data_IF_614315111042
#
_entry.id   IF_614315111042
#
_cell.length_a   1.000
_cell.length_b   1.000
_cell.length_c   1.000
_cell.angle_alpha   90.00
_cell.angle_beta   90.00
_cell.angle_gamma   90.00
#
_symmetry.space_group_name_H-M   'P 1'
#
loop_
_entity.id
_entity.type
_entity.pdbx_description
1 polymer ?
#
# COMPACT_ATOMS: atom_id res chain seq x y z
N UNK A 1 16.24 -0.20 1.61
CA UNK A 1 14.20 0.14 1.78
C UNK A 1 14.32 0.68 3.55
N UNK A 2 14.03 2.03 3.59
CA UNK A 2 13.68 2.55 4.74
C UNK A 2 12.78 2.23 5.53
N UNK A 3 11.98 1.52 5.61
CA UNK A 3 10.91 0.78 6.31
C UNK A 3 11.50 -0.40 7.09
N UNK A 4 12.51 -1.48 6.25
CA UNK A 4 13.18 -2.18 6.99
C UNK A 4 14.51 -1.63 7.96
N UNK A 5 15.02 -0.86 7.43
CA UNK A 5 15.72 -0.33 8.20
C UNK A 5 15.45 0.04 9.65
N UNK A 6 13.68 1.21 9.84
CA UNK A 6 13.48 1.43 10.95
C UNK A 6 13.19 0.14 11.75
N UNK A 7 12.47 -0.40 11.35
CA UNK A 7 12.15 -2.32 12.54
C UNK A 7 13.21 -2.70 12.59
N UNK A 8 14.31 -2.79 11.76
CA UNK A 8 15.54 -3.01 12.17
C UNK A 8 15.91 -2.19 13.43
N UNK A 9 16.37 -0.94 13.47
CA UNK A 9 16.45 -0.23 14.21
C UNK A 9 16.46 -0.43 15.77
N UNK A 10 14.98 -0.38 15.75
CA UNK A 10 13.50 -1.02 16.83
C UNK A 10 13.73 -2.56 17.50
N UNK A 11 14.76 -3.07 16.70
CA UNK A 11 14.85 -4.12 17.17
C UNK A 11 13.41 -5.39 17.40
N UNK A 12 12.64 -5.09 15.82
CA UNK A 12 11.64 -6.02 15.71
C UNK A 12 12.24 -6.98 14.63
N UNK A 13 11.96 -8.20 15.31
CA UNK A 13 11.81 -9.77 14.76
C UNK A 13 10.71 -9.41 13.35
N UNK A 14 11.33 -9.51 12.19
CA UNK A 14 10.99 -9.59 11.28
C UNK A 14 11.64 -10.34 9.44
N UNK A 15 10.82 -10.48 8.64
CA UNK A 15 11.66 -10.42 7.67
C UNK A 15 10.37 -10.19 6.10
N UNK A 16 11.14 -9.99 4.83
CA UNK A 16 10.72 -9.57 4.01
C UNK A 16 9.59 -10.15 3.38
N UNK A 17 8.73 -10.30 2.51
CA UNK A 17 7.47 -11.08 1.84
C UNK A 17 7.70 -10.35 0.36
N UNK A 18 7.33 -10.69 -1.07
CA UNK A 18 6.57 -10.51 -2.13
C UNK A 18 5.30 -10.65 -1.74
N UNK A 19 4.78 -9.71 -2.50
CA UNK A 19 3.40 -9.38 -2.80
C UNK A 19 2.63 -9.05 -3.86
N UNK A 20 1.80 -9.30 -4.33
CA UNK A 20 0.66 -8.91 -5.55
C UNK A 20 -0.41 -8.32 -5.07
N UNK A 21 -0.21 -7.44 -5.72
CA UNK A 21 -1.13 -6.66 -5.20
C UNK A 21 -2.55 -6.41 -6.04
N UNK A 22 -3.50 -6.94 -5.63
CA UNK A 22 -5.00 -7.59 -6.78
C UNK A 22 -6.01 -6.48 -6.61
N UNK A 23 -6.15 -5.33 -6.05
CA UNK A 23 -7.19 -4.43 -6.18
C UNK A 23 -8.57 -5.01 -6.51
N UNK A 24 -8.77 -6.35 -5.91
CA UNK A 24 -9.78 -6.64 -7.02
C UNK A 24 -10.12 -7.69 -7.78
N UNK A 25 -8.51 -7.36 -8.79
CA UNK A 25 -8.52 -8.10 -10.01
C UNK A 25 -8.65 -9.80 -9.98
N UNK A 26 -9.18 -10.29 -10.91
CA UNK A 26 -9.09 -11.73 -10.95
C UNK A 26 -8.00 -12.15 -12.10
N UNK A 27 -7.44 -11.52 -12.75
CA UNK A 27 -6.43 -11.39 -13.50
C UNK A 27 -5.11 -12.10 -12.87
N UNK A 28 -4.58 -12.35 -13.29
CA UNK A 28 -2.85 -13.07 -12.85
C UNK A 28 -2.26 -11.34 -12.70
N UNK A 29 -1.76 -11.37 -11.51
CA UNK A 29 -0.47 -10.00 -11.28
C UNK A 29 0.61 -10.54 -11.01
N UNK A 30 1.11 -9.96 -11.30
CA UNK A 30 2.92 -10.03 -11.35
C UNK A 30 3.39 -9.21 -9.75
N UNK A 31 3.98 -10.23 -9.15
CA UNK A 31 3.98 -9.78 -7.79
C UNK A 31 5.17 -8.91 -7.60
N UNK A 32 4.91 -7.23 -7.54
CA UNK A 32 6.07 -6.17 -7.31
C UNK A 32 6.63 -6.48 -6.50
N UNK A 33 5.35 -6.13 -4.94
CA UNK A 33 5.24 -5.24 -4.04
C UNK A 33 6.03 -5.93 -3.09
N UNK A 34 6.41 -4.89 -1.67
CA UNK A 34 7.54 -5.73 -1.04
C UNK A 34 6.68 -5.22 0.81
N UNK A 35 6.44 -6.01 1.27
CA UNK A 35 5.86 -5.96 2.79
C UNK A 35 6.90 -6.20 3.78
N UNK A 36 6.23 -6.41 5.02
CA UNK A 36 7.24 -7.24 6.18
C UNK A 36 6.22 -8.13 6.99
N UNK A 37 6.57 -9.11 7.60
CA UNK A 37 6.00 -10.14 8.00
C UNK A 37 6.75 -9.63 9.76
N UNK A 38 5.84 -8.92 10.89
CA UNK A 38 6.75 -8.71 11.72
C UNK A 38 6.01 -10.05 12.74
N UNK A 39 6.90 -10.44 13.94
CA UNK A 39 6.95 -11.35 15.00
C UNK A 39 6.57 -10.61 16.29
N UNK A 40 5.94 -10.57 16.79
CA UNK A 40 5.31 -9.85 18.08
C UNK A 40 4.62 -10.77 19.13
N UNK A 41 5.39 -11.34 19.78
CA UNK A 41 4.60 -11.87 21.25
C UNK A 41 3.88 -13.65 20.16
N UNK A 42 4.93 -14.10 19.40
CA UNK A 42 4.73 -15.55 18.98
C UNK A 42 3.72 -14.88 17.58
N UNK A 43 2.98 -14.25 17.51
CA UNK A 43 2.19 -13.64 16.51
C UNK A 43 2.82 -12.81 15.19
N UNK A 44 2.39 -13.23 14.55
CA UNK A 44 2.99 -12.80 13.05
C UNK A 44 1.86 -11.82 12.27
N UNK A 45 2.53 -10.73 11.97
CA UNK A 45 1.46 -9.13 11.82
C UNK A 45 2.30 -8.85 10.25
N UNK A 46 1.35 -8.62 9.06
CA UNK A 46 1.51 -8.32 7.72
C UNK A 46 1.10 -6.39 7.86
N UNK A 47 2.88 -6.15 7.98
CA UNK A 47 2.96 -4.81 7.86
C UNK A 47 3.62 -3.96 6.85
N UNK A 48 2.86 -2.98 6.18
CA UNK A 48 2.98 -2.57 4.75
C UNK A 48 2.80 -1.04 5.09
N UNK A 49 3.53 -0.14 4.34
CA UNK A 49 3.74 1.36 4.31
C UNK A 49 3.62 2.01 2.85
N UNK A 50 3.91 1.04 2.29
CA UNK A 50 4.49 1.56 0.43
C UNK A 50 2.96 0.89 -0.60
N UNK A 51 1.96 0.40 0.08
CA UNK A 51 0.94 0.06 -0.52
C UNK A 51 0.04 0.98 -1.32
N UNK A 52 0.31 2.36 -1.01
CA UNK A 52 -0.33 3.13 -1.04
C UNK A 52 -1.95 3.47 -0.35
N UNK A 53 -2.96 3.91 -0.87
CA UNK A 53 -4.34 3.77 -1.22
C UNK A 53 -4.70 2.58 -1.46
N UNK A 54 -5.35 1.54 -1.00
CA UNK A 54 -5.57 1.32 0.81
C UNK A 54 -5.05 0.97 1.11
N UNK A 55 -3.59 1.10 1.70
CA UNK A 55 -2.58 0.39 2.90
C UNK A 55 -3.60 0.25 4.34
N UNK A 56 -3.02 -0.83 4.83
CA UNK A 56 -3.27 -1.32 6.30
C UNK A 56 -3.37 0.14 6.80
N UNK A 57 -4.23 0.36 8.16
CA UNK A 57 -3.37 1.49 8.86
C UNK A 57 -2.73 0.94 10.05
N UNK A 58 -2.81 -0.07 10.35
CA UNK A 58 -2.60 -0.68 11.27
C UNK A 58 -2.02 -2.26 11.01
N UNK A 59 -1.27 -2.77 11.65
CA UNK A 59 -0.71 -4.17 11.60
C UNK A 59 -1.67 -5.51 11.78
N UNK A 60 -1.55 -6.05 10.72
CA UNK A 60 -3.10 -6.90 10.34
C UNK A 60 -1.98 -8.08 10.78
N UNK A 61 -2.52 -8.99 11.83
CA UNK A 61 -2.59 -10.54 12.28
C UNK A 61 -2.61 -11.45 11.68
N UNK A 62 -2.11 -12.22 11.38
CA UNK A 62 -1.99 -13.29 10.23
C UNK A 62 -2.49 -14.58 11.75
N UNK A 63 -4.09 -14.69 11.90
CA UNK A 63 -4.15 -15.46 12.20
C UNK A 63 -5.92 -16.09 11.93
N UNK A 64 -5.90 -17.34 11.65
CA UNK A 64 -6.97 -17.89 10.96
C UNK A 64 -8.56 -17.41 12.12
N UNK A 65 -9.31 -17.08 11.20
CA UNK A 65 -10.80 -16.56 11.72
C UNK A 65 -10.66 -15.36 12.69
N UNK A 66 -9.27 -14.55 12.39
CA UNK A 66 -9.20 -13.26 13.18
C UNK A 66 -10.54 -12.44 12.23
N UNK A 67 -10.97 -11.68 13.07
CA UNK A 67 -12.26 -10.69 12.73
C UNK A 67 -11.04 -9.31 11.90
N UNK A 68 -11.68 -8.30 11.38
CA UNK A 68 -11.75 -7.51 10.79
C UNK A 68 -10.49 -6.13 11.50
N UNK A 69 -9.53 -5.93 10.79
CA UNK A 69 -8.05 -5.29 11.75
C UNK A 69 -8.44 -4.20 10.85
N UNK A 70 -8.75 -2.54 11.13
CA UNK A 70 -8.91 -2.43 12.82
C UNK A 70 -10.90 -2.96 12.79
N UNK A 71 -11.16 -3.31 14.17
CA UNK A 71 -12.37 -3.55 14.37
C UNK A 71 -13.45 -2.34 13.40
N UNK A 72 -12.96 -1.02 13.51
CA UNK A 72 -13.85 0.22 13.32
C UNK A 72 -13.63 0.54 12.20
N UNK A 73 -14.64 0.46 11.47
CA UNK A 73 -14.52 0.81 9.81
C UNK A 73 -14.47 2.21 9.56
N UNK A 74 -13.73 3.21 9.08
CA UNK A 74 -14.21 4.50 8.74
C UNK A 74 -13.88 4.43 7.19
N UNK A 75 -14.90 5.02 6.94
CA UNK A 75 -15.18 5.21 5.42
C UNK A 75 -14.26 5.85 4.28
N UNK A 76 -12.97 6.21 5.22
CA UNK A 76 -12.05 6.68 3.75
C UNK A 76 -10.55 5.82 4.35
N UNK A 77 -10.51 4.53 5.29
CA UNK A 77 -9.94 3.77 5.44
C UNK A 77 -10.36 2.09 5.26
N UNK A 78 -9.25 1.19 4.81
CA UNK A 78 -10.23 -0.37 4.84
C UNK A 78 -9.29 -0.89 6.44
N UNK A 79 -10.52 -1.72 6.67
CA UNK A 79 -10.50 -2.49 7.42
C UNK A 79 -9.81 -3.93 6.82
N UNK A 80 -8.74 -4.98 7.66
CA UNK A 80 -8.42 -6.15 7.04
C UNK A 80 -8.91 -7.37 7.15
N UNK A 81 -9.35 -8.42 6.47
CA UNK A 81 -8.89 -9.55 7.23
C UNK A 81 -8.05 -10.38 6.37
N UNK A 82 -7.40 -11.85 7.07
CA UNK A 82 -6.10 -12.36 6.50
C UNK A 82 -7.36 -13.87 6.31
N UNK A 83 -6.68 -14.28 5.20
CA UNK A 83 -7.19 -15.51 5.09
C UNK A 83 -6.22 -16.36 4.85
N UNK A 84 -5.88 -17.68 5.50
CA UNK A 84 -4.85 -18.71 5.51
C UNK A 84 -5.02 -19.65 4.39
N UNK A 85 -4.04 -20.13 4.25
CA UNK A 85 -4.61 -21.58 3.13
C UNK A 85 -2.85 -21.86 3.44
N UNK A 86 -2.58 -23.00 4.45
CA UNK A 86 -0.98 -22.90 4.56
C UNK A 86 -0.01 -21.48 4.78
N UNK A 87 1.01 -21.48 3.65
CA UNK A 87 1.89 -20.77 3.97
C UNK A 87 1.31 -19.48 3.06
N UNK A 88 -0.09 -19.61 1.99
CA UNK A 88 -0.50 -19.10 1.47
C UNK A 88 -1.40 -17.81 2.23
N UNK A 89 -1.45 -16.63 2.09
CA UNK A 89 -2.07 -15.40 2.24
C UNK A 89 -2.93 -14.55 1.28
N UNK A 90 -3.74 -14.23 1.39
CA UNK A 90 -4.66 -13.60 1.04
C UNK A 90 -5.19 -12.58 1.85
N UNK A 91 -5.15 -11.18 1.78
CA UNK A 91 -5.72 -9.69 2.50
C UNK A 91 -7.09 -9.93 1.67
N UNK A 92 -7.74 -9.93 2.71
CA UNK A 92 -9.27 -8.90 2.05
C UNK A 92 -9.69 -7.75 2.68
N UNK A 93 -9.56 -6.66 2.06
CA UNK A 93 -9.96 -5.07 2.42
C UNK A 93 -11.31 -4.78 2.76
N UNK A 94 -11.99 -4.24 3.23
CA UNK A 94 -13.22 -3.88 3.26
C UNK A 94 -13.57 -2.49 3.95
N UNK A 95 -14.11 -1.33 3.34
CA UNK A 95 -14.82 0.12 3.53
C UNK A 95 -16.04 -0.26 3.38
N UNK A 96 -17.10 0.86 4.14
CA UNK A 96 -17.82 0.62 4.27
C UNK A 96 -19.18 0.88 2.50
N UNK A 97 -18.25 0.85 1.63
CA UNK A 97 -18.71 0.62 0.52
C UNK A 97 -18.38 -0.14 -0.48
N UNK A 98 -17.05 -0.75 -0.09
CA UNK A 98 -16.64 -1.93 -1.17
C UNK A 98 -15.81 -3.08 0.09
N UNK A 99 -15.54 -4.18 -0.31
CA UNK A 99 -15.16 -5.67 -0.33
C UNK A 99 -14.61 -5.96 -1.49
N UNK A 100 -13.13 -6.34 -1.29
CA UNK A 100 -12.39 -6.80 -2.24
C UNK A 100 -10.89 -7.26 -2.01
N UNK A 101 -10.69 -8.39 -2.64
CA UNK A 101 -9.07 -8.97 -2.08
C UNK A 101 -8.26 -7.73 -2.36
N UNK A 102 -7.30 -7.63 -1.29
CA UNK A 102 -6.50 -6.50 -1.58
C UNK A 102 -4.80 -6.58 -2.46
N UNK A 103 -4.44 -7.57 -1.32
CA UNK A 103 -2.92 -8.52 -1.77
C UNK A 103 -2.99 -10.16 -1.58
N UNK A 104 -1.90 -10.54 -2.23
CA UNK A 104 -1.74 -12.08 -1.94
C UNK A 104 -0.23 -12.01 -1.60
N UNK A 105 0.14 -13.24 -0.73
CA UNK A 105 1.41 -13.89 -0.86
C UNK A 105 1.76 -14.82 -0.48
N UNK A 106 2.77 -15.29 -0.16
CA UNK A 106 2.91 -16.41 0.55
C UNK A 106 4.05 -16.58 1.61
N UNK A 107 4.26 -17.04 2.49
CA UNK A 107 4.77 -16.44 4.32
C UNK A 107 5.88 -17.64 3.97
N UNK A 108 6.71 -16.75 3.27
CA UNK A 108 8.04 -17.02 2.79
C UNK A 108 9.22 -15.94 3.15
N UNK A 109 10.11 -15.80 3.86
CA UNK A 109 11.15 -14.87 3.81
C UNK A 109 11.66 -15.07 2.39
N UNK A 110 11.98 -13.35 1.80
CA UNK A 110 12.55 -13.23 0.77
C UNK A 110 14.31 -12.09 0.85
N UNK A 111 14.67 -12.59 0.31
CA UNK A 111 16.16 -11.46 0.37
C UNK A 111 16.06 -10.20 -0.40
N UNK A 112 16.90 -9.21 -0.30
CA UNK A 112 17.07 -8.11 -1.14
C UNK A 112 16.80 -8.29 -2.31
N UNK A 113 18.01 -9.77 -2.72
CA UNK A 113 18.13 -9.53 -3.84
C UNK A 113 16.91 -9.99 -4.79
N UNK A 114 15.72 -10.60 -4.35
CA UNK A 114 14.58 -11.62 -4.80
C UNK A 114 14.01 -10.26 -5.18
N UNK A 115 14.26 -9.05 -5.01
CA UNK A 115 13.35 -7.82 -5.54
C UNK A 115 13.94 -7.23 -6.80
N UNK A 116 15.21 -7.32 -6.93
CA UNK A 116 16.32 -7.02 -7.95
C UNK A 116 15.40 -6.73 -9.21
N UNK A 117 14.66 -7.73 -9.43
CA UNK A 117 14.06 -8.50 -11.19
C UNK A 117 12.62 -7.49 -11.14
N UNK A 118 12.01 -7.63 -9.76
CA UNK A 118 10.45 -6.84 -9.67
C UNK A 118 10.76 -5.71 -9.81
N UNK A 119 11.83 -5.11 -9.12
CA UNK A 119 12.00 -3.73 -9.46
C UNK A 119 12.33 -3.26 -10.84
N UNK A 120 12.66 -3.83 -11.55
CA UNK A 120 13.23 -3.46 -12.82
C UNK A 120 11.90 -3.69 -13.75
N UNK A 121 11.04 -4.98 -13.21
CA UNK A 121 9.34 -4.99 -14.12
C UNK A 121 8.87 -3.75 -13.70
N UNK A 122 8.77 -3.27 -12.16
CA UNK A 122 7.91 -2.33 -12.04
C UNK A 122 8.30 -1.14 -12.34
N UNK A 123 10.05 -0.75 -12.82
CA UNK A 123 10.45 0.58 -13.21
C UNK A 123 10.07 0.82 -14.82
N UNK A 124 10.31 -0.53 -15.40
CA UNK A 124 10.71 -0.41 -16.84
C UNK A 124 9.23 -1.06 -17.49
N UNK A 125 8.73 -1.81 -17.16
CA UNK A 125 7.66 -2.61 -18.19
C UNK A 125 6.25 -1.56 -18.38
N UNK A 126 6.56 -1.39 -19.93
CA UNK A 126 5.40 -1.10 -19.95
C UNK A 126 3.75 -1.01 -19.51
N UNK A 127 3.95 -2.25 -19.17
CA UNK A 127 2.40 -2.54 -18.35
C UNK A 127 2.47 -2.51 -16.82
N UNK A 128 3.47 -1.43 -15.85
CA UNK A 128 3.61 -1.16 -14.85
C UNK A 128 2.93 -0.42 -14.89
N UNK A 129 1.97 -0.68 -13.74
CA UNK A 129 1.10 1.33 -13.19
C UNK A 129 2.15 2.10 -13.16
N UNK A 130 3.28 2.09 -12.58
CA UNK A 130 4.73 3.32 -11.81
C UNK A 130 4.97 3.39 -13.56
N UNK A 131 5.33 3.01 -14.68
CA UNK A 131 5.09 3.76 -15.87
C UNK A 131 4.42 4.61 -16.47
N UNK A 132 3.22 4.09 -16.22
CA UNK A 132 2.04 4.77 -16.98
C UNK A 132 1.79 6.75 -16.17
N UNK A 133 2.35 6.82 -15.28
CA UNK A 133 2.51 8.67 -14.86
C UNK A 133 2.78 8.64 -13.29
N UNK A 134 2.68 9.83 -12.27
CA UNK A 134 2.98 10.18 -11.47
C UNK A 134 1.68 9.79 -10.51
N UNK A 135 2.31 8.60 -9.45
CA UNK A 135 1.47 8.10 -8.44
C UNK A 135 2.01 8.55 -7.05
N UNK A 136 0.90 9.35 -6.20
CA UNK A 136 1.55 9.63 -5.27
C UNK A 136 0.31 9.92 -4.29
N UNK A 137 0.48 9.34 -2.96
CA UNK A 137 -0.35 9.30 -2.09
C UNK A 137 -0.31 9.06 -0.68
N UNK A 138 -1.17 9.74 0.06
CA UNK A 138 -1.12 9.96 1.77
C UNK A 138 -2.57 9.79 2.62
N UNK A 139 -2.16 9.60 3.18
CA UNK A 139 -3.32 9.17 4.67
C UNK A 139 -3.26 11.01 5.14
N UNK A 140 -4.49 11.84 4.95
CA UNK A 140 -4.65 12.88 6.10
C UNK A 140 -4.95 12.68 7.08
N UNK A 141 -5.28 13.57 8.21
CA UNK A 141 -5.98 13.22 9.75
C UNK A 141 -7.35 13.21 9.48
N UNK A 142 -8.23 13.41 8.09
CA UNK A 142 -9.31 13.22 8.16
C UNK A 142 -9.53 12.33 6.78
N UNK A 143 -8.67 12.15 6.52
CA UNK A 143 -8.64 11.04 5.15
C UNK A 143 -7.41 10.63 4.56
N UNK A 144 -7.83 11.01 3.03
CA UNK A 144 -6.81 10.94 1.80
C UNK A 144 -6.27 11.81 0.59
N UNK A 145 -5.28 12.01 0.50
CA UNK A 145 -5.23 12.61 -0.68
C UNK A 145 -4.18 11.99 -1.79
N UNK A 146 -4.76 11.83 -3.24
CA UNK A 146 -4.10 11.31 -4.03
C UNK A 146 -3.87 12.08 -5.33
N UNK A 147 -2.41 11.72 -5.96
CA UNK A 147 -2.55 12.16 -7.69
C UNK A 147 -2.42 10.87 -8.04
N UNK A 148 -2.95 10.78 -8.99
CA UNK A 148 -2.85 9.35 -9.96
C UNK A 148 -3.19 10.27 -11.38
N UNK A 149 -1.71 10.17 -11.83
CA UNK A 149 -1.51 10.79 -13.16
C UNK A 149 -1.36 11.82 -12.92
N UNK A 150 -2.58 12.60 -13.42
CA UNK A 150 -2.60 14.36 -13.33
C UNK A 150 -3.94 14.37 -12.65
N UNK A 151 -4.50 13.85 -12.13
CA UNK A 151 -6.00 13.66 -11.30
C UNK A 151 -5.15 13.97 -10.09
N UNK A 152 -5.73 14.88 -9.33
CA UNK A 152 -5.52 15.38 -7.44
C UNK A 152 -7.55 14.80 -7.06
N UNK A 153 -6.88 13.92 -6.49
CA UNK A 153 -7.75 13.90 -5.53
C UNK A 153 -7.47 13.83 -3.81
N UNK A 154 -8.96 14.73 -3.33
CA UNK A 154 -8.40 14.83 -1.87
C UNK A 154 -9.98 14.53 -1.06
N UNK A 155 -9.61 13.67 -0.54
CA UNK A 155 -11.29 12.80 0.32
C UNK A 155 -11.23 13.24 1.72
N UNK A 156 -12.60 13.25 2.68
CA UNK A 156 -12.22 13.43 3.79
C UNK A 156 -13.64 12.71 4.39
N UNK A 157 -14.18 12.83 5.13
CA UNK A 157 -14.87 12.54 5.86
C UNK A 157 -16.55 12.23 4.91
N UNK A 158 -16.29 13.81 4.86
CA UNK A 158 -18.31 14.31 4.05
C UNK A 158 -17.92 14.57 3.06
N UNK A 159 -16.47 14.73 2.49
CA UNK A 159 -16.15 15.31 1.22
C UNK A 159 -15.10 14.92 0.53
N UNK A 160 -15.74 14.34 -1.14
CA UNK A 160 -14.42 13.84 -1.50
C UNK A 160 -14.18 15.64 -3.20
N UNK A 161 -13.19 15.89 -3.09
CA UNK A 161 -13.03 16.83 -4.58
C UNK A 161 -11.95 16.66 -5.51
N UNK A 162 -11.95 16.14 -6.60
CA UNK A 162 -11.18 15.82 -7.74
C UNK A 162 -11.04 17.35 -8.54
N UNK A 163 -9.11 17.51 -8.88
CA UNK A 163 -8.94 18.52 -9.69
C UNK A 163 -8.35 18.05 -10.54
N UNK A 164 -8.28 18.32 -12.36
CA UNK A 164 -6.78 17.73 -13.10
C UNK A 164 -5.91 19.01 -13.15
N UNK A 165 -5.09 18.07 -12.83
CA UNK A 165 -3.53 19.13 -12.92
C UNK A 165 -3.39 19.34 -14.58
N UNK A 166 -3.82 20.53 -15.03
CA UNK A 166 -3.47 20.64 -16.48
C UNK A 166 -1.95 20.64 -17.09
N UNK A 167 -1.13 21.30 -15.91
CA UNK A 167 0.30 21.79 -16.29
C UNK A 167 1.10 21.52 -15.28
N UNK A 168 2.02 21.02 -15.76
CA UNK A 168 3.77 21.26 -14.69
C UNK A 168 3.46 21.48 -13.62
N UNK A 169 3.11 23.12 -13.39
CA UNK A 169 3.10 24.25 -12.73
C UNK A 169 2.01 24.00 -11.59
N UNK A 170 0.58 23.31 -12.42
CA UNK A 170 -0.70 22.93 -11.72
C UNK A 170 -0.16 21.44 -10.76
N UNK A 171 1.11 21.02 -10.98
CA UNK A 171 1.40 19.42 -10.55
C UNK A 171 2.54 19.67 -9.60
N UNK A 172 3.37 20.68 -9.57
CA UNK A 172 4.72 21.30 -8.90
C UNK A 172 3.98 21.96 -7.68
N UNK A 173 2.51 22.61 -7.69
CA UNK A 173 1.71 23.54 -6.61
C UNK A 173 1.51 22.33 -6.10
N UNK A 174 0.51 21.70 -6.16
CA UNK A 174 -0.29 20.41 -5.86
C UNK A 174 0.78 19.68 -5.00
N UNK A 175 1.48 18.70 -5.58
CA UNK A 175 2.66 18.17 -4.65
C UNK A 175 3.16 19.24 -3.19
N UNK A 176 3.78 20.60 -3.50
CA UNK A 176 4.17 21.09 -2.34
C UNK A 176 3.00 21.57 -1.44
N UNK A 177 1.57 22.51 -1.91
CA UNK A 177 0.28 22.50 -1.23
C UNK A 177 0.40 21.37 -0.46
N UNK A 178 -0.10 20.51 -0.79
CA UNK A 178 -1.00 18.95 -0.39
C UNK A 178 -0.34 17.84 0.22
N UNK A 179 1.05 17.97 -0.58
CA UNK A 179 2.23 16.59 0.07
C UNK A 179 3.30 17.07 0.43
N UNK A 180 3.89 18.63 0.57
CA UNK A 180 4.81 18.69 1.16
C UNK A 180 5.95 18.81 0.36
N UNK A 181 5.67 18.61 -0.65
CA UNK A 181 7.08 17.65 -2.11
C UNK A 181 7.32 19.16 -2.56
N UNK A 182 8.88 19.23 -2.45
CA UNK A 182 9.17 20.47 -3.42
C UNK A 182 9.78 19.36 -4.51
N UNK A 183 9.23 20.26 -5.56
CA UNK A 183 10.25 19.48 -6.73
C UNK A 183 11.49 20.70 -6.88
N UNK A 184 12.76 20.34 -6.68
CA UNK A 184 13.79 21.12 -7.76
C UNK A 184 13.20 21.08 -8.88
N UNK A 185 12.99 22.79 -9.24
CA UNK A 185 13.50 23.03 -11.15
C UNK A 185 14.95 22.39 -11.51
N UNK A 186 15.40 22.21 -12.65
CA UNK A 186 16.25 22.15 -12.85
C UNK A 186 16.89 23.54 -13.12
#
# INVERSE_FOLDING_TARGET
MLFFAVLRSFGYDFYPVIVKCLFGSSDPVVPTHCAAIVTIDGISYYTDVGLGLPSPVVPVALIEDQGWQPETISPNFYSYKAHLNGNNVMLEGYNVSKRMSMVSFVLQPAELVDFIPLNYYASMAETSPVTQGIIVEMFTDRGTASILKNKLRISSDDRAEERILETDDDLKAALWEVFGIKVSGE
#
